data_IF_049328302935
#
_entry.id   IF_049328302935
#
_cell.length_a   1.000
_cell.length_b   1.000
_cell.length_c   1.000
_cell.angle_alpha   90.00
_cell.angle_beta   90.00
_cell.angle_gamma   90.00
#
_symmetry.space_group_name_H-M   'P 1'
#
loop_
_entity.id
_entity.type
_entity.pdbx_description
1 polymer ?
#
# COMPACT_ATOMS: atom_id res chain seq x y z
N UNK A 1 9.51 24.18 -16.90
CA UNK A 1 9.94 22.55 -16.17
C UNK A 1 9.94 21.79 -18.02
N UNK A 2 11.43 21.42 -17.95
CA UNK A 2 11.92 20.35 -19.10
C UNK A 2 12.44 19.43 -18.80
N UNK A 3 12.35 17.86 -18.77
CA UNK A 3 13.38 17.03 -18.63
C UNK A 3 13.45 15.61 -19.49
N UNK A 4 14.39 14.69 -20.14
CA UNK A 4 14.07 13.32 -20.49
C UNK A 4 14.66 12.14 -19.35
N UNK A 5 13.75 11.56 -19.89
CA UNK A 5 14.04 10.33 -19.09
C UNK A 5 13.71 8.96 -20.13
N UNK A 6 14.01 8.02 -19.86
CA UNK A 6 13.96 6.48 -19.99
C UNK A 6 12.78 5.98 -20.06
N UNK A 7 12.11 5.35 -20.90
CA UNK A 7 10.76 5.32 -20.81
C UNK A 7 10.53 3.86 -19.58
N UNK A 8 11.25 3.42 -19.20
CA UNK A 8 11.02 2.45 -19.00
C UNK A 8 11.42 2.29 -16.79
N UNK A 9 12.15 3.28 -16.35
CA UNK A 9 12.23 4.28 -15.48
C UNK A 9 11.39 4.96 -15.06
N UNK A 10 10.94 6.09 -15.98
CA UNK A 10 9.28 6.89 -15.83
C UNK A 10 8.37 5.87 -16.15
N UNK A 11 7.80 4.96 -16.14
CA UNK A 11 6.96 3.81 -16.45
C UNK A 11 6.75 3.44 -14.87
N UNK A 12 8.03 2.53 -14.31
CA UNK A 12 7.98 2.03 -13.33
C UNK A 12 7.63 3.15 -11.87
N UNK A 13 8.32 4.67 -12.01
CA UNK A 13 7.87 5.34 -11.07
C UNK A 13 5.99 5.90 -10.86
N UNK A 14 6.04 6.01 -12.58
CA UNK A 14 4.55 6.07 -12.72
C UNK A 14 3.47 5.13 -11.90
N UNK A 15 3.90 3.65 -12.23
CA UNK A 15 3.01 2.83 -11.71
C UNK A 15 3.06 2.64 -9.79
N UNK A 16 4.11 2.98 -9.48
CA UNK A 16 3.77 3.33 -8.44
C UNK A 16 2.76 4.32 -7.93
N UNK A 17 3.43 5.69 -8.41
CA UNK A 17 2.43 6.60 -7.67
C UNK A 17 1.15 6.80 -8.33
N UNK A 18 0.45 6.28 -9.64
CA UNK A 18 -0.58 6.62 -10.10
C UNK A 18 -1.81 5.30 -9.37
N UNK A 19 -1.32 4.23 -8.29
CA UNK A 19 -1.86 3.40 -8.10
C UNK A 19 -2.72 3.96 -6.60
N UNK A 20 -2.13 5.23 -6.27
CA UNK A 20 -3.05 5.61 -5.25
C UNK A 20 -4.04 7.00 -5.23
N UNK A 21 -4.29 6.76 -6.59
CA UNK A 21 -5.34 7.98 -7.29
C UNK A 21 -6.25 7.10 -7.41
N UNK A 22 -7.26 7.89 -7.32
CA UNK A 22 -8.67 7.42 -7.39
C UNK A 22 -9.34 7.42 -8.82
N UNK A 23 -10.20 6.91 -9.58
CA UNK A 23 -10.29 7.20 -11.23
C UNK A 23 -11.63 7.81 -11.32
N UNK A 24 -12.26 7.78 -10.12
CA UNK A 24 -13.71 8.65 -10.03
C UNK A 24 -13.22 9.49 -8.49
N UNK A 25 -12.98 11.24 -8.76
CA UNK A 25 -12.70 11.82 -7.59
C UNK A 25 -13.95 12.76 -7.99
N UNK A 26 -14.32 13.29 -7.26
CA UNK A 26 -15.53 14.61 -7.12
C UNK A 26 -14.27 15.92 -7.39
N UNK A 27 -12.88 15.74 -6.94
CA UNK A 27 -11.59 17.08 -6.71
C UNK A 27 -10.55 16.47 -7.79
N UNK A 28 -11.07 17.55 -8.66
CA UNK A 28 -9.86 17.13 -10.25
C UNK A 28 -8.80 16.98 -9.87
N UNK A 29 -7.96 17.51 -9.05
CA UNK A 29 -6.28 17.78 -9.14
C UNK A 29 -6.26 16.28 -8.21
N UNK A 30 -7.20 15.70 -7.73
CA UNK A 30 -6.64 14.53 -7.07
C UNK A 30 -6.38 13.60 -8.37
N UNK A 31 -6.98 13.02 -9.36
CA UNK A 31 -6.69 13.09 -10.63
C UNK A 31 -5.55 12.97 -11.60
N UNK A 32 -4.40 14.09 -10.90
CA UNK A 32 -3.17 14.19 -10.99
C UNK A 32 -2.80 13.56 -10.69
N UNK A 33 -0.75 13.44 -11.27
CA UNK A 33 0.21 13.57 -10.09
C UNK A 33 1.25 15.35 -10.20
N UNK A 34 1.90 15.37 -9.73
CA UNK A 34 2.78 16.71 -9.30
C UNK A 34 3.61 16.13 -9.51
N UNK A 35 4.52 16.76 -10.95
CA UNK A 35 6.00 16.66 -11.57
C UNK A 35 6.69 17.38 -11.11
N UNK A 36 7.77 17.67 -10.23
CA UNK A 36 8.95 18.20 -10.04
C UNK A 36 10.05 18.26 -10.85
N UNK A 37 10.67 18.89 -11.06
CA UNK A 37 12.01 18.48 -11.85
C UNK A 37 12.78 19.43 -11.38
N UNK A 38 13.69 19.38 -10.70
CA UNK A 38 14.86 19.70 -9.87
C UNK A 38 16.21 19.73 -10.66
N UNK A 39 17.08 20.64 -9.81
CA UNK A 39 18.89 20.13 -10.29
C UNK A 39 19.09 18.54 -9.17
N UNK A 40 19.62 17.56 -9.82
CA UNK A 40 19.47 16.34 -9.52
C UNK A 40 18.50 15.30 -9.56
N UNK A 41 17.42 15.98 -10.21
CA UNK A 41 16.37 14.81 -10.28
C UNK A 41 14.65 14.90 -10.91
N UNK A 42 14.06 14.28 -10.76
CA UNK A 42 12.54 14.27 -11.10
C UNK A 42 12.20 13.87 -9.52
N UNK A 43 10.84 14.11 -8.87
CA UNK A 43 10.01 13.44 -7.96
C UNK A 43 8.91 13.64 -8.67
N UNK A 44 8.21 12.21 -7.96
CA UNK A 44 6.90 12.49 -8.66
C UNK A 44 6.13 12.50 -7.19
N UNK A 45 4.35 12.50 -7.34
CA UNK A 45 4.02 12.99 -5.91
C UNK A 45 2.44 12.25 -6.24
N UNK A 46 1.52 11.37 -6.00
CA UNK A 46 0.32 11.19 -6.03
C UNK A 46 -0.48 11.26 -4.76
N UNK A 47 -1.75 11.61 -4.65
CA UNK A 47 -2.17 11.55 -3.27
C UNK A 47 -4.06 11.73 -3.06
N UNK A 48 -4.37 10.73 -2.40
CA UNK A 48 -5.97 10.71 -2.52
C UNK A 48 -6.45 11.57 -1.21
N UNK A 49 -5.68 12.67 -0.68
CA UNK A 49 -5.49 13.19 1.07
C UNK A 49 -5.40 12.40 2.19
N UNK A 50 -5.78 11.21 2.12
CA UNK A 50 -5.53 9.71 3.10
C UNK A 50 -4.05 9.16 2.80
N UNK A 51 -3.85 9.41 1.63
CA UNK A 51 -2.83 8.27 1.24
C UNK A 51 -1.98 9.07 0.55
N UNK A 52 -0.56 9.23 0.72
CA UNK A 52 0.19 9.75 -0.25
C UNK A 52 1.82 9.31 -0.82
N UNK A 53 1.91 9.19 -2.10
CA UNK A 53 2.90 8.52 -2.71
C UNK A 53 4.48 9.40 -2.96
N UNK A 54 5.36 9.31 -2.60
CA UNK A 54 6.27 10.13 -3.50
C UNK A 54 7.11 9.45 -3.64
N UNK A 55 7.72 9.68 -4.98
CA UNK A 55 9.05 8.86 -5.56
C UNK A 55 10.24 9.73 -6.01
N UNK A 56 11.29 9.81 -5.85
CA UNK A 56 12.12 9.92 -6.09
C UNK A 56 12.57 9.39 -7.71
N UNK A 57 12.94 10.20 -9.02
CA UNK A 57 13.50 9.22 -10.26
C UNK A 57 14.77 9.34 -10.60
N UNK A 58 15.17 8.15 -10.51
CA UNK A 58 16.34 8.43 -10.86
C UNK A 58 16.71 8.17 -12.41
N UNK A 59 18.45 9.35 -13.07
CA UNK A 59 18.10 8.96 -14.19
C UNK A 59 17.46 9.67 -15.05
N UNK A 60 17.25 10.88 -14.33
CA UNK A 60 16.48 11.86 -15.63
C UNK A 60 17.28 13.17 -15.86
N UNK A 61 17.48 12.94 -17.21
CA UNK A 61 18.61 14.97 -17.05
C UNK A 61 17.48 15.81 -17.65
N UNK A 62 17.45 17.06 -16.38
CA UNK A 62 16.76 18.52 -16.59
C UNK A 62 17.31 19.43 -17.37
N UNK A 63 16.69 19.68 -18.05
CA UNK A 63 16.88 21.34 -19.20
C UNK A 63 16.58 22.23 -18.19
N UNK A 64 14.78 22.41 -17.81
CA UNK A 64 14.59 23.45 -16.77
C UNK A 64 14.08 22.87 -15.77
N UNK A 65 14.59 23.45 -14.55
CA UNK A 65 13.14 22.92 -13.73
C UNK A 65 12.55 23.77 -13.37
N UNK A 66 11.45 23.09 -12.61
CA UNK A 66 9.92 23.60 -12.45
C UNK A 66 8.99 22.20 -12.33
N UNK A 67 7.64 22.63 -11.89
CA UNK A 67 6.71 21.82 -11.45
C UNK A 67 5.61 22.24 -12.38
N UNK A 68 4.85 21.08 -12.46
CA UNK A 68 3.56 21.14 -13.55
C UNK A 68 2.44 19.64 -12.41
N UNK A 69 1.36 19.80 -12.43
CA UNK A 69 0.59 18.30 -12.69
C UNK A 69 -0.20 18.13 -14.23
N UNK A 70 0.22 16.36 -13.99
CA UNK A 70 -0.71 15.46 -15.23
C UNK A 70 -1.34 14.54 -14.82
N UNK A 71 -2.47 14.34 -15.77
CA UNK A 71 -3.63 13.53 -15.49
C UNK A 71 -2.86 11.86 -15.35
N UNK A 72 -2.57 11.61 -14.26
CA UNK A 72 -1.91 9.83 -13.85
C UNK A 72 -2.44 9.02 -14.58
N UNK A 73 -3.43 8.69 -14.62
CA UNK A 73 -3.90 7.28 -15.94
C UNK A 73 -3.87 8.09 -17.21
N UNK A 74 -3.84 8.82 -17.48
CA UNK A 74 -3.31 9.02 -19.11
C UNK A 74 -2.07 9.21 -19.21
N UNK A 75 -0.96 10.01 -18.52
CA UNK A 75 -0.07 9.76 -18.53
C UNK A 75 0.92 8.40 -18.66
N UNK A 76 0.52 7.64 -17.47
CA UNK A 76 0.79 6.13 -17.13
C UNK A 76 0.21 5.70 -19.07
N UNK A 77 -1.09 5.28 -19.21
CA UNK A 77 -1.34 4.67 -20.00
C UNK A 77 -0.56 5.08 -21.64
N UNK A 78 -0.19 6.47 -21.76
CA UNK A 78 0.89 6.54 -22.39
C UNK A 78 2.42 6.24 -22.57
N UNK A 79 2.93 6.04 -21.70
CA UNK A 79 4.36 6.00 -21.48
C UNK A 79 4.41 4.40 -21.70
N UNK A 80 3.64 3.83 -20.86
CA UNK A 80 2.96 1.94 -21.24
C UNK A 80 3.16 1.73 -22.29
N UNK A 81 2.51 1.75 -23.37
CA UNK A 81 2.28 1.55 -24.84
C UNK A 81 3.67 2.55 -26.02
N UNK A 82 4.50 3.31 -25.26
CA UNK A 82 5.61 3.63 -25.83
C UNK A 82 6.83 2.00 -26.15
N UNK A 83 7.37 2.32 -27.07
CA UNK A 83 8.71 1.21 -27.75
C UNK A 83 9.14 1.50 -26.41
N UNK A 84 9.66 0.34 -25.78
CA UNK A 84 10.72 -0.37 -24.87
C UNK A 84 12.64 0.41 -24.52
N UNK A 85 12.57 0.99 -25.89
CA UNK A 85 13.89 1.76 -25.95
C UNK A 85 13.42 3.28 -26.00
N UNK A 86 12.37 3.73 -25.72
CA UNK A 86 11.89 5.33 -26.06
C UNK A 86 12.67 6.08 -24.90
N UNK A 87 13.19 7.32 -25.62
CA UNK A 87 13.45 8.32 -24.42
C UNK A 87 12.31 9.46 -24.48
N UNK A 88 11.53 9.58 -23.15
CA UNK A 88 10.36 10.26 -23.08
C UNK A 88 10.82 11.53 -22.60
N UNK A 89 10.78 12.94 -23.31
CA UNK A 89 10.99 14.18 -23.24
C UNK A 89 9.27 14.74 -22.51
N UNK A 90 9.78 15.48 -21.67
CA UNK A 90 7.93 16.34 -20.79
C UNK A 90 8.31 17.47 -20.72
N UNK A 91 7.64 19.07 -21.53
CA UNK A 91 8.15 19.95 -21.88
C UNK A 91 6.77 20.55 -20.89
N UNK A 92 6.87 21.64 -20.18
CA UNK A 92 5.69 22.66 -20.00
C UNK A 92 6.26 23.73 -19.53
N UNK A 93 6.38 25.04 -20.54
CA UNK A 93 6.79 26.05 -20.75
C UNK A 93 6.10 27.29 -19.47
N UNK A 94 5.45 26.93 -18.72
CA UNK A 94 4.72 27.37 -17.63
C UNK A 94 3.84 27.85 -17.52
N UNK A 95 3.05 28.96 -16.99
CA UNK A 95 2.01 29.33 -16.63
C UNK A 95 0.33 28.52 -17.29
N UNK A 96 -0.44 28.61 -18.02
CA UNK A 96 -1.46 27.58 -18.11
C UNK A 96 -1.05 26.94 -19.25
N UNK A 97 -0.56 26.63 -19.79
CA UNK A 97 0.27 25.83 -21.06
C UNK A 97 0.09 24.15 -20.83
N UNK A 98 0.14 24.24 -21.82
CA UNK A 98 -0.18 22.36 -22.05
C UNK A 98 1.09 22.00 -21.91
N UNK A 99 1.20 20.64 -21.19
CA UNK A 99 2.61 19.52 -21.06
C UNK A 99 2.92 18.82 -22.04
N UNK A 100 3.20 19.14 -22.88
CA UNK A 100 4.31 18.34 -23.98
C UNK A 100 4.78 17.23 -24.23
N UNK A 101 4.40 16.14 -24.41
CA UNK A 101 5.00 14.71 -24.19
C UNK A 101 5.32 14.09 -25.72
N UNK A 102 7.30 13.94 -25.97
CA UNK A 102 7.75 13.43 -26.83
C UNK A 102 8.38 12.29 -26.89
N UNK A 103 7.98 11.66 -27.67
CA UNK A 103 9.24 10.18 -27.67
C UNK A 103 8.99 9.81 -29.30
N UNK A 104 10.23 9.91 -29.63
CA UNK A 104 10.66 9.60 -31.15
C UNK A 104 9.44 10.53 -31.79
N UNK A 105 9.03 9.69 -32.84
CA UNK A 105 7.74 10.31 -33.41
C UNK A 105 6.80 10.70 -33.01
N UNK A 106 6.16 10.00 -31.92
CA UNK A 106 5.12 10.72 -31.11
C UNK A 106 5.03 11.94 -30.18
N UNK A 107 4.05 12.71 -30.47
CA UNK A 107 3.98 14.26 -29.97
C UNK A 107 2.36 14.57 -29.80
N UNK A 108 2.23 14.80 -28.28
CA UNK A 108 0.94 14.91 -27.86
C UNK A 108 1.36 15.95 -26.63
N UNK A 109 -0.32 16.73 -26.06
CA UNK A 109 -0.16 17.72 -25.04
C UNK A 109 -1.74 17.25 -24.41
N UNK A 110 -1.12 17.47 -22.89
CA UNK A 110 -2.03 16.86 -21.99
C UNK A 110 -1.87 18.39 -21.15
N UNK A 111 -3.43 18.24 -21.02
CA UNK A 111 -3.74 19.17 -19.71
C UNK A 111 -3.62 19.10 -18.41
N UNK A 112 -3.05 20.53 -18.04
CA UNK A 112 -2.54 20.38 -16.34
C UNK A 112 -3.52 21.31 -15.64
N UNK A 113 -3.53 20.85 -14.56
CA UNK A 113 -3.79 21.85 -13.61
C UNK A 113 -3.16 22.67 -12.68
N UNK A 114 -3.43 23.84 -12.19
CA UNK A 114 -2.31 24.57 -11.06
C UNK A 114 -2.27 23.77 -10.10
N UNK A 115 -0.25 23.97 -9.77
CA UNK A 115 0.02 23.40 -9.09
C UNK A 115 -0.14 24.02 -7.02
N UNK A 116 -0.68 24.99 -7.12
CA UNK A 116 -1.14 25.48 -6.04
C UNK A 116 -2.68 24.85 -5.28
N UNK A 117 -3.32 24.23 -6.50
CA UNK A 117 -4.22 23.41 -6.18
C UNK A 117 -4.59 22.01 -5.54
N UNK A 118 -2.46 21.57 -5.29
CA UNK A 118 -2.10 20.41 -5.57
C UNK A 118 -2.23 20.22 -4.03
N UNK A 119 -2.53 19.23 -3.21
CA UNK A 119 -2.44 19.41 -2.10
C UNK A 119 -1.07 18.37 -1.19
N UNK A 120 -0.72 19.27 -0.28
CA UNK A 120 0.62 18.95 0.27
C UNK A 120 0.30 18.17 1.71
N UNK A 121 0.61 16.70 1.84
CA UNK A 121 0.73 16.10 2.90
C UNK A 121 1.47 16.59 3.94
N UNK A 122 1.08 17.10 5.11
CA UNK A 122 1.99 18.02 5.82
C UNK A 122 2.53 16.76 6.91
N UNK A 123 3.99 17.22 6.52
CA UNK A 123 5.09 16.02 7.04
C UNK A 123 4.87 15.93 8.59
N UNK A 124 4.13 16.44 9.25
CA UNK A 124 4.37 15.90 10.62
C UNK A 124 5.35 16.00 11.33
N UNK A 125 5.41 15.65 12.61
CA UNK A 125 6.38 14.46 13.50
C UNK A 125 5.78 13.70 13.68
N UNK A 126 7.26 12.90 13.20
CA UNK A 126 6.90 11.37 13.43
C UNK A 126 7.72 10.48 14.88
N UNK A 127 7.67 10.47 15.64
CA UNK A 127 8.29 10.56 16.66
C UNK A 127 8.87 9.14 16.93
N UNK A 128 8.12 7.65 16.59
CA UNK A 128 8.44 6.35 16.49
C UNK A 128 9.03 6.08 15.28
N UNK A 129 10.29 5.72 15.63
CA UNK A 129 11.52 5.25 13.69
C UNK A 129 11.71 3.40 14.54
N UNK A 130 11.42 3.46 13.71
CA UNK A 130 11.71 1.53 13.18
C UNK A 130 12.31 1.06 11.81
N UNK A 131 12.96 -0.18 11.78
CA UNK A 131 12.80 -1.11 10.52
C UNK A 131 12.61 -2.07 10.35
N UNK A 132 11.82 -2.37 9.46
CA UNK A 132 11.27 -3.79 9.26
C UNK A 132 12.08 -4.18 7.80
N UNK A 133 12.56 -5.63 7.98
CA UNK A 133 13.18 -6.27 6.64
C UNK A 133 11.51 -6.36 5.71
N UNK A 134 11.86 -6.35 4.40
CA UNK A 134 10.95 -6.34 3.35
C UNK A 134 9.82 -7.69 3.35
N UNK A 135 10.81 -8.88 3.95
CA UNK A 135 10.16 -10.51 4.07
C UNK A 135 8.99 -10.13 5.69
N UNK A 136 9.63 -9.81 6.69
CA UNK A 136 8.59 -9.50 7.60
C UNK A 136 7.63 -8.45 7.97
N UNK A 137 7.95 -7.59 6.88
CA UNK A 137 6.80 -7.06 6.53
C UNK A 137 5.42 -6.94 5.81
N UNK A 138 5.82 -8.18 4.48
CA UNK A 138 5.37 -8.88 4.25
C UNK A 138 4.63 -9.93 4.58
N UNK A 139 4.84 -10.87 5.56
CA UNK A 139 4.37 -11.57 6.30
C UNK A 139 3.28 -11.11 7.77
N UNK A 140 3.73 -10.09 8.26
CA UNK A 140 2.66 -9.21 8.80
C UNK A 140 1.25 -8.60 7.65
N UNK A 141 1.91 -8.59 6.81
CA UNK A 141 0.81 -8.34 5.62
C UNK A 141 -0.41 -9.30 5.19
N UNK A 142 0.50 -10.69 4.85
CA UNK A 142 -0.15 -11.15 4.28
C UNK A 142 -1.58 -12.47 5.15
N UNK A 143 -0.52 -12.52 6.26
CA UNK A 143 -1.04 -13.43 7.20
C UNK A 143 -2.42 -12.41 8.43
N UNK A 144 -2.69 -11.58 7.38
CA UNK A 144 -3.43 -10.44 8.32
C UNK A 144 -4.57 -9.94 7.52
N UNK A 145 -4.05 -9.30 6.25
CA UNK A 145 -4.86 -8.88 5.53
C UNK A 145 -6.13 -9.16 4.82
N UNK A 146 -6.43 -10.58 4.83
CA UNK A 146 -7.56 -11.35 4.28
C UNK A 146 -8.87 -11.36 5.79
N UNK A 147 -8.62 -10.50 6.74
CA UNK A 147 -9.61 -10.43 8.07
C UNK A 147 -9.62 -9.37 8.15
N UNK A 148 -9.80 -8.43 7.22
CA UNK A 148 -9.72 -6.80 7.41
C UNK A 148 -11.15 -6.43 6.98
N UNK A 149 -11.88 -6.31 7.53
CA UNK A 149 -13.62 -5.85 7.41
C UNK A 149 -13.59 -5.52 6.64
N UNK A 150 -14.79 -4.76 5.74
CA UNK A 150 -15.17 -4.42 4.50
C UNK A 150 -16.32 -3.42 5.08
N UNK A 151 -16.61 -3.08 6.13
CA UNK A 151 -18.26 -2.72 6.97
C UNK A 151 -17.77 -1.33 6.77
N UNK A 152 -18.75 -0.58 6.40
CA UNK A 152 -18.41 0.90 6.73
C UNK A 152 -18.33 1.52 7.98
N UNK A 153 -19.83 0.74 8.34
CA UNK A 153 -20.16 1.29 10.05
C UNK A 153 -19.15 0.79 11.16
N UNK A 154 -18.20 -0.19 10.28
CA UNK A 154 -17.43 -0.55 11.30
C UNK A 154 -15.71 0.02 11.37
N UNK A 155 -15.76 0.73 10.80
CA UNK A 155 -14.47 2.00 10.33
C UNK A 155 -13.28 1.32 10.97
N UNK A 156 -13.10 1.33 12.20
CA UNK A 156 -12.26 0.54 13.26
C UNK A 156 -11.38 -0.37 12.70
N UNK A 157 -12.13 -1.64 12.09
CA UNK A 157 -12.17 -2.57 11.77
C UNK A 157 -11.17 -2.70 9.92
N UNK A 158 -11.12 -1.64 9.40
CA UNK A 158 -10.81 -1.75 8.21
C UNK A 158 -9.58 -1.28 8.07
N UNK A 159 -8.87 -2.01 9.05
CA UNK A 159 -7.39 -2.01 8.48
C UNK A 159 -6.71 -3.19 9.37
N UNK A 160 -5.67 -2.70 9.53
CA UNK A 160 -4.42 -3.75 10.24
C UNK A 160 -4.29 -3.36 11.67
N UNK A 161 -4.51 -3.70 12.94
CA UNK A 161 -4.42 -2.98 14.11
C UNK A 161 -2.72 -3.86 14.28
N UNK A 162 -1.40 -2.55 14.43
CA UNK A 162 0.05 -2.89 14.76
C UNK A 162 0.48 -2.53 16.08
N UNK A 163 0.86 -3.00 16.86
CA UNK A 163 0.99 -2.53 18.39
C UNK A 163 2.15 -3.18 18.93
N UNK A 164 3.37 -2.52 19.77
CA UNK A 164 4.10 -3.71 20.24
C UNK A 164 3.61 -3.96 21.80
N UNK A 165 3.73 -5.34 21.89
CA UNK A 165 3.48 -6.39 23.28
C UNK A 165 4.14 -7.23 23.50
N UNK A 166 4.01 -7.86 24.51
CA UNK A 166 4.51 -9.08 25.13
C UNK A 166 3.77 -10.34 24.73
N UNK A 167 5.01 -11.54 24.26
CA UNK A 167 3.84 -12.95 24.05
C UNK A 167 5.44 -13.63 24.38
N UNK A 168 4.93 -14.77 25.57
CA UNK A 168 5.99 -15.75 25.97
C UNK A 168 7.03 -14.89 26.84
N UNK A 169 6.76 -14.18 27.11
CA UNK A 169 7.92 -13.30 27.85
C UNK A 169 9.01 -12.48 26.80
N UNK A 170 8.35 -12.50 25.58
CA UNK A 170 9.26 -12.11 24.51
C UNK A 170 8.65 -10.60 24.22
N UNK A 171 9.24 -9.24 23.78
CA UNK A 171 8.31 -8.04 23.46
C UNK A 171 8.52 -8.60 21.73
N UNK A 172 7.70 -7.78 21.15
CA UNK A 172 6.66 -8.34 19.87
C UNK A 172 6.32 -7.13 19.09
N UNK A 173 6.31 -7.30 17.88
CA UNK A 173 5.10 -6.57 17.28
C UNK A 173 4.58 -6.91 16.66
N UNK A 174 3.17 -7.06 16.59
CA UNK A 174 2.07 -7.80 16.33
C UNK A 174 0.88 -7.24 15.94
N UNK A 175 0.17 -7.50 14.60
CA UNK A 175 -0.34 -7.17 13.64
C UNK A 175 -1.51 -7.98 14.00
N UNK A 176 -2.59 -7.18 14.14
CA UNK A 176 -4.42 -7.78 13.91
C UNK A 176 -5.33 -7.22 12.99
N UNK A 177 -5.88 -8.27 12.52
CA UNK A 177 -6.97 -7.85 11.48
C UNK A 177 -8.31 -8.99 11.99
N UNK A 178 -9.62 -8.28 12.27
CA UNK A 178 -10.79 -9.09 12.82
C UNK A 178 -12.06 -7.98 11.57
N UNK A 179 -12.73 -9.23 10.99
CA UNK A 179 -14.04 -8.76 10.91
C UNK A 179 -15.21 -9.00 11.50
N UNK A 180 -15.16 -9.27 13.15
CA UNK A 180 -16.00 -10.11 13.90
C UNK A 180 -16.24 -11.13 13.41
N UNK A 181 -16.26 -12.00 12.74
CA UNK A 181 -16.37 -13.23 12.23
C UNK A 181 -14.65 -14.36 12.47
N UNK A 182 -14.00 -13.72 11.94
CA UNK A 182 -12.63 -14.12 12.00
C UNK A 182 -11.45 -13.34 12.17
N UNK A 183 -10.32 -13.47 12.77
CA UNK A 183 -9.78 -13.05 13.28
C UNK A 183 -8.21 -13.62 12.80
N UNK A 184 -7.12 -13.05 12.50
CA UNK A 184 -5.76 -13.12 12.15
C UNK A 184 -4.98 -12.66 12.82
N UNK A 185 -4.17 -12.95 13.35
CA UNK A 185 -2.65 -12.75 14.41
C UNK A 185 -1.68 -13.19 13.79
N UNK A 186 -0.49 -12.37 13.71
CA UNK A 186 1.03 -12.30 13.70
C UNK A 186 2.18 -12.00 14.50
N UNK A 187 3.16 -12.39 14.72
CA UNK A 187 3.84 -11.37 15.77
C UNK A 187 5.60 -11.80 15.05
N UNK A 188 6.37 -10.63 15.28
CA UNK A 188 7.50 -10.67 14.76
C UNK A 188 7.81 -9.93 15.76
N UNK A 189 9.72 -10.86 16.18
CA UNK A 189 10.47 -9.74 16.94
C UNK A 189 10.43 -8.26 17.09
N UNK A 190 10.21 -7.80 18.10
CA UNK A 190 9.88 -6.42 18.24
C UNK A 190 11.25 -4.95 17.51
N UNK A 191 11.05 -4.92 16.61
CA UNK A 191 12.67 -3.96 15.95
C UNK A 191 12.61 -3.05 16.96
N UNK A 192 14.05 -2.89 16.76
CA UNK A 192 14.75 -1.39 17.76
C UNK A 192 14.03 -0.19 17.34
N UNK A 193 13.78 0.76 18.39
CA UNK A 193 13.27 1.37 18.42
C UNK A 193 11.22 1.73 18.39
N UNK A 194 10.98 0.53 18.18
CA UNK A 194 9.44 0.54 18.14
C UNK A 194 9.01 0.13 19.59
N UNK A 195 9.77 0.43 20.17
CA UNK A 195 9.17 0.43 21.77
C UNK A 195 8.24 1.82 22.46
N UNK A 196 7.12 1.28 22.88
CA UNK A 196 6.49 2.43 23.16
C UNK A 196 6.10 3.46 22.56
N UNK A 197 5.96 2.78 21.09
CA UNK A 197 5.34 2.98 19.82
C UNK A 197 3.02 2.98 20.30
N UNK A 198 2.51 3.70 19.87
CA UNK A 198 1.28 3.75 20.06
C UNK A 198 0.86 2.41 19.21
N UNK A 199 -0.18 2.01 19.22
CA UNK A 199 -1.13 0.82 18.74
C UNK A 199 -1.59 1.48 17.92
N UNK A 200 -1.89 1.03 16.71
CA UNK A 200 -2.07 1.51 15.19
C UNK A 200 -3.09 1.19 14.41
N UNK A 201 -4.23 1.53 13.44
CA UNK A 201 -4.76 0.61 12.81
C UNK A 201 -4.47 1.60 11.36
N UNK A 202 -3.54 0.64 10.29
CA UNK A 202 -3.29 1.19 8.99
C UNK A 202 -4.07 0.91 8.19
N UNK A 203 -4.99 1.17 7.33
CA UNK A 203 -5.69 1.46 6.58
C UNK A 203 -5.68 0.30 5.65
N UNK A 204 -6.94 -0.11 4.94
CA UNK A 204 -7.15 -1.45 4.22
C UNK A 204 -6.09 -1.23 2.56
N UNK A 205 -6.07 0.38 2.44
CA UNK A 205 -6.18 0.97 1.07
C UNK A 205 -4.49 0.84 1.02
N UNK A 206 -3.68 1.64 2.48
CA UNK A 206 -2.40 1.72 2.63
C UNK A 206 -1.71 0.32 2.63
N UNK A 207 -2.55 -0.31 3.55
CA UNK A 207 -1.56 -1.80 3.52
C UNK A 207 -1.55 -2.72 2.27
N UNK A 208 -2.47 -2.30 1.09
CA UNK A 208 -2.79 -3.26 -0.17
C UNK A 208 -1.50 -2.32 -0.90
N UNK A 209 -1.45 -0.89 -0.94
CA UNK A 209 -0.45 -0.29 -1.59
C UNK A 209 0.81 -0.92 -1.31
N UNK A 210 0.61 -0.96 0.11
CA UNK A 210 2.18 -1.12 1.10
C UNK A 210 2.88 -2.68 0.65
N UNK A 211 1.88 -3.72 0.42
CA UNK A 211 2.13 -4.62 -0.04
C UNK A 211 2.93 -4.96 -1.35
N UNK A 212 1.99 -4.33 -2.26
CA UNK A 212 2.79 -3.97 -3.55
C UNK A 212 4.01 -3.62 -3.57
N UNK A 213 4.25 -2.10 -3.10
CA UNK A 213 5.53 -1.69 -3.19
C UNK A 213 6.87 -2.58 -2.36
N UNK A 214 6.26 -3.50 -1.66
CA UNK A 214 7.33 -4.36 -0.83
C UNK A 214 7.55 -5.03 -1.30
N UNK A 215 6.62 -5.65 -2.85
CA UNK A 215 7.11 -7.01 -3.38
C UNK A 215 8.82 -6.90 -4.33
N UNK A 216 8.84 -5.49 -4.44
CA UNK A 216 9.80 -5.18 -5.36
C UNK A 216 11.19 -4.81 -4.32
N UNK A 217 10.86 -4.38 -3.06
CA UNK A 217 12.08 -4.40 -2.13
C UNK A 217 12.46 -5.67 -1.53
N UNK A 218 14.09 -5.80 -1.36
CA UNK A 218 14.83 -6.83 -0.51
C UNK A 218 15.35 -6.62 0.41
N UNK A 219 15.58 -5.03 0.49
CA UNK A 219 16.25 -4.21 1.82
C UNK A 219 15.22 -3.99 2.42
N UNK A 220 15.65 -3.69 3.95
CA UNK A 220 14.88 -2.80 4.99
C UNK A 220 14.29 -1.88 4.15
N UNK A 221 12.92 -1.61 4.93
CA UNK A 221 12.09 -0.47 4.99
C UNK A 221 12.02 0.17 6.28
N UNK A 222 12.14 1.58 5.99
CA UNK A 222 12.08 2.65 7.09
C UNK A 222 10.77 2.55 7.64
N UNK A 223 10.30 2.52 9.15
CA UNK A 223 9.01 2.90 9.40
C UNK A 223 9.04 4.34 10.48
N UNK A 224 8.40 4.97 9.94
CA UNK A 224 7.94 6.63 11.03
C UNK A 224 6.98 6.37 11.18
N UNK A 225 6.26 6.74 12.37
CA UNK A 225 4.90 6.95 13.11
C UNK A 225 4.46 7.89 14.16
N UNK A 226 3.21 8.40 14.20
CA UNK A 226 2.85 8.96 15.40
C UNK A 226 1.02 8.45 15.52
N UNK A 227 0.21 8.85 16.16
CA UNK A 227 -0.70 8.30 16.50
C UNK A 227 -1.81 8.72 14.93
N UNK A 228 -1.31 9.20 14.56
CA UNK A 228 -2.14 9.89 13.57
C UNK A 228 -1.84 9.18 11.88
N UNK A 229 -0.63 9.39 12.11
CA UNK A 229 0.19 9.26 10.65
C UNK A 229 1.07 8.06 10.86
N UNK A 230 1.35 7.44 9.93
CA UNK A 230 2.38 6.53 9.37
C UNK A 230 3.25 6.53 7.51
N UNK A 231 4.96 6.51 7.86
CA UNK A 231 5.76 6.83 6.73
C UNK A 231 5.99 5.37 6.60
N UNK A 232 6.07 5.14 5.43
CA UNK A 232 7.01 3.61 4.94
C UNK A 232 8.15 4.31 3.58
N UNK A 233 9.14 4.15 4.47
CA UNK A 233 10.21 4.04 2.82
C UNK A 233 10.81 3.20 2.43
N UNK A 234 10.51 3.07 1.04
CA UNK A 234 10.97 1.90 0.34
C UNK A 234 12.05 2.37 -1.01
N UNK A 235 13.58 2.18 -0.39
CA UNK A 235 14.43 3.23 -1.60
C UNK A 235 14.07 4.22 -1.89
N UNK A 236 13.71 4.69 -3.16
CA UNK A 236 13.42 5.80 -3.52
C UNK A 236 11.83 6.04 -3.06
N UNK A 237 11.16 5.38 -2.85
CA UNK A 237 9.59 5.33 -2.41
C UNK A 237 9.29 6.11 -1.18
N UNK A 238 8.55 7.14 -0.83
CA UNK A 238 7.94 6.98 0.13
C UNK A 238 6.63 6.92 0.17
N UNK A 239 5.92 5.71 1.19
CA UNK A 239 4.15 6.11 1.33
C UNK A 239 3.98 6.57 2.64
N UNK A 240 3.29 7.80 2.68
CA UNK A 240 2.90 8.24 3.70
C UNK A 240 1.28 7.92 3.70
N UNK A 241 0.72 7.56 5.12
CA UNK A 241 -1.16 7.16 5.42
C UNK A 241 -1.38 8.20 6.53
N UNK A 242 -2.24 8.27 6.61
CA UNK A 242 -3.16 8.80 7.57
C UNK A 242 -4.01 7.40 8.62
N UNK A 243 -3.44 7.01 9.76
CA UNK A 243 -4.17 6.30 10.48
C UNK A 243 -5.69 6.23 10.67
N UNK A 244 -6.24 5.45 10.61
CA UNK A 244 -7.42 5.20 11.24
C UNK A 244 -7.67 5.48 12.73
N UNK A 245 -8.82 6.94 12.60
CA UNK A 245 -8.99 7.09 13.95
C UNK A 245 -10.26 6.74 14.68
N UNK A 246 -9.80 5.44 15.72
CA UNK A 246 -10.40 4.97 16.61
C UNK A 246 -9.72 3.36 17.45
N UNK A 247 -10.46 3.36 17.72
CA UNK A 247 -9.87 2.10 19.10
C UNK A 247 -10.67 0.39 18.52
N UNK A 248 -9.27 0.14 18.46
CA UNK A 248 -9.76 -1.48 18.01
C UNK A 248 -9.99 -2.56 19.13
N UNK A 249 -10.98 -3.24 18.99
CA UNK A 249 -11.33 -4.11 20.15
C UNK A 249 -10.44 -5.08 20.77
N UNK A 250 -10.43 -4.99 22.14
CA UNK A 250 -9.94 -6.34 22.88
C UNK A 250 -9.85 -7.60 22.22
N UNK A 251 -8.94 -7.62 21.35
CA UNK A 251 -9.28 -9.20 20.21
C UNK A 251 -9.03 -10.32 21.40
N UNK A 252 -7.83 -10.26 22.27
CA UNK A 252 -7.51 -11.15 22.90
C UNK A 252 -9.03 -11.98 23.79
N UNK A 253 -9.95 -11.25 24.22
CA UNK A 253 -11.23 -11.85 24.70
C UNK A 253 -12.05 -12.75 23.73
N UNK A 254 -11.58 -12.64 23.02
CA UNK A 254 -12.33 -13.20 21.63
C UNK A 254 -11.35 -14.61 21.36
N UNK A 255 -10.03 -14.62 21.57
CA UNK A 255 -9.22 -15.93 21.44
C UNK A 255 -9.95 -16.78 22.15
N UNK A 256 -10.29 -18.48 21.69
CA UNK A 256 -10.56 -19.76 22.53
C UNK A 256 -9.40 -19.83 23.32
N UNK A 257 -9.79 -20.02 24.08
CA UNK A 257 -8.12 -20.79 25.16
C UNK A 257 -8.82 -22.17 25.69
N UNK A 258 -7.79 -23.13 26.02
CA UNK A 258 -7.88 -24.24 26.66
C UNK A 258 -8.50 -25.48 25.46
N UNK A 259 -8.35 -25.45 24.31
CA UNK A 259 -8.80 -25.90 23.56
C UNK A 259 -7.40 -27.60 23.58
N UNK A 260 -8.05 -28.36 23.79
CA UNK A 260 -7.26 -29.55 23.79
C UNK A 260 -7.32 -30.31 22.87
N UNK A 261 -8.20 -30.40 21.50
CA UNK A 261 -8.55 -31.57 20.38
C UNK A 261 -7.67 -30.81 19.64
N UNK A 262 -6.31 -31.30 18.91
CA UNK A 262 -5.54 -30.96 17.67
C UNK A 262 -6.39 -31.92 16.46
N UNK A 263 -6.53 -31.40 15.55
CA UNK A 263 -6.42 -32.17 13.99
C UNK A 263 -4.79 -31.76 13.58
N UNK A 264 -4.33 -32.75 13.03
CA UNK A 264 -3.28 -32.38 11.95
C UNK A 264 -3.69 -33.12 10.88
N UNK A 265 -3.61 -32.05 9.46
CA UNK A 265 -3.73 -32.59 7.86
C UNK A 265 -2.86 -31.72 7.47
N UNK A 266 -2.89 -32.51 5.90
CA UNK A 266 -1.90 -31.81 4.85
C UNK A 266 -2.75 -30.51 4.39
N UNK A 267 -1.85 -29.55 4.23
CA UNK A 267 -2.61 -28.56 3.82
C UNK A 267 -2.96 -28.68 2.75
N UNK A 268 -2.39 -28.79 1.49
CA UNK A 268 -2.41 -28.91 0.44
C UNK A 268 -3.92 -29.74 -0.06
N UNK A 269 -3.50 -30.68 0.51
CA UNK A 269 -4.94 -31.94 0.38
C UNK A 269 -6.07 -31.26 0.77
N UNK A 270 -5.85 -30.37 2.23
CA UNK A 270 -7.17 -29.92 2.88
C UNK A 270 -7.59 -28.77 2.15
N UNK A 271 -6.70 -28.01 1.43
CA UNK A 271 -7.06 -26.69 0.86
C UNK A 271 -8.33 -27.42 -0.92
N UNK A 272 -7.41 -28.52 -1.60
CA UNK A 272 -8.20 -28.89 -2.51
C UNK A 272 -9.50 -29.49 -1.88
N UNK A 273 -9.66 -29.75 -1.05
CA UNK A 273 -10.91 -30.95 -0.34
C UNK A 273 -12.06 -29.83 0.11
N UNK A 274 -11.25 -28.58 0.36
CA UNK A 274 -12.59 -27.23 0.55
C UNK A 274 -12.47 -26.77 -0.51
N UNK A 275 -11.92 -26.37 -1.82
CA UNK A 275 -12.32 -26.10 -2.63
C UNK A 275 -12.95 -26.97 -3.49
N UNK A 276 -13.06 -27.78 -3.41
CA UNK A 276 -13.86 -28.73 -4.35
C UNK A 276 -15.42 -28.69 -3.56
N UNK A 277 -15.40 -28.76 -2.07
CA UNK A 277 -16.48 -28.87 -1.69
C UNK A 277 -17.45 -27.38 -1.86
N UNK A 278 -16.81 -25.94 -1.61
CA UNK A 278 -16.85 -24.87 -2.07
C UNK A 278 -17.55 -24.24 -2.88
N UNK A 279 -17.02 -25.15 -4.26
CA UNK A 279 -17.36 -24.95 -5.83
C UNK A 279 -18.40 -25.76 -5.92
N UNK A 280 -19.44 -26.10 -5.42
CA UNK A 280 -20.57 -26.92 -5.39
C UNK A 280 -21.72 -26.05 -4.20
N UNK A 281 -21.29 -25.36 -3.49
CA UNK A 281 -22.32 -24.57 -2.71
C UNK A 281 -23.12 -23.56 -3.06
N UNK A 282 -24.36 -23.45 -3.48
CA UNK A 282 -25.23 -22.40 -3.98
C UNK A 282 -25.29 -21.32 -2.71
N UNK A 283 -24.83 -21.58 -2.07
CA UNK A 283 -25.15 -20.08 -0.75
C UNK A 283 -24.09 -19.12 -1.20
N UNK A 284 -24.88 -17.87 -1.17
CA UNK A 284 -23.15 -16.84 -0.75
C UNK A 284 -22.03 -17.00 0.05
N UNK A 285 -22.39 -17.23 1.45
CA UNK A 285 -21.70 -17.72 2.43
C UNK A 285 -20.65 -19.17 2.23
N UNK A 286 -21.17 -20.04 1.13
CA UNK A 286 -19.76 -21.36 0.89
C UNK A 286 -19.75 -21.93 1.98
N UNK A 287 -20.87 -22.55 3.30
CA UNK A 287 -20.33 -23.16 4.47
C UNK A 287 -19.35 -24.31 3.73
N UNK A 288 -18.80 -24.85 4.19
CA UNK A 288 -17.97 -26.10 4.41
C UNK A 288 -18.90 -27.27 5.63
N UNK A 289 -18.83 -27.53 5.75
CA UNK A 289 -19.06 -28.37 7.24
C UNK A 289 -18.15 -29.64 7.39
N UNK A 290 -17.21 -29.53 8.63
CA UNK A 290 -16.55 -30.34 8.70
C UNK A 290 -16.75 -31.66 9.55
N UNK A 291 -16.34 -32.81 9.41
CA UNK A 291 -17.00 -33.62 10.65
C UNK A 291 -16.00 -35.04 10.64
N UNK A 292 -15.60 -34.79 11.76
CA UNK A 292 -13.95 -35.55 12.00
C UNK A 292 -13.98 -36.70 12.92
N UNK A 293 -13.80 -37.63 12.00
CA UNK A 293 -14.05 -39.52 13.32
C UNK A 293 -12.78 -39.97 13.04
N UNK A 294 -12.62 -40.79 13.90
CA UNK A 294 -11.23 -41.99 14.43
C UNK A 294 -10.36 -41.99 12.51
N UNK A 295 -9.54 -40.90 12.79
CA UNK A 295 -8.74 -41.39 11.58
C UNK A 295 -8.89 -41.03 10.34
N UNK A 296 -10.56 -39.77 9.92
CA UNK A 296 -11.37 -39.47 9.09
C UNK A 296 -11.57 -38.41 9.25
N UNK A 297 -11.49 -37.49 8.25
CA UNK A 297 -11.91 -36.12 7.87
C UNK A 297 -12.85 -35.96 6.94
N UNK A 298 -14.00 -35.88 7.08
CA UNK A 298 -15.05 -35.65 5.89
C UNK A 298 -15.68 -34.02 5.65
N UNK A 299 -15.72 -33.66 4.80
CA UNK A 299 -16.36 -31.66 4.07
C UNK A 299 -17.30 -32.17 3.52
N UNK A 300 -18.03 -31.64 3.58
CA UNK A 300 -19.61 -31.85 2.97
C UNK A 300 -20.02 -30.06 2.76
#
# INVERSE_FOLDING_TARGET
MKFTVDRAVLLKALAHVQSVVERRNTIPILANILLEAREGGLKLTATDMEIAVVEEVPGVTVARAGRTTAPAATLYEIVRKLPDSAKVELDHPGGDAQLTLRAGRFDTKLAVLPVDDFPSMTEGKLPHRFALSAGQLRELIDRTRFAISTEETRYYLNGIYVHATEAGGAKVLRAVATDGHRLARVEEPLPEGAAGMPGVIVPRKTVNELRKLAEEVQDEIAVALSDTKIRFTLGAVQLTSKLIDGTFPEYERVIPRGNDKVMRVAKEAFAQAVARVAAISSERSRPVKLSIGRNSLMLS
#
